data_IF_339126684118
#
_entry.id   IF_339126684118
#
_cell.length_a   1.000
_cell.length_b   1.000
_cell.length_c   1.000
_cell.angle_alpha   90.00
_cell.angle_beta   90.00
_cell.angle_gamma   90.00
#
_symmetry.space_group_name_H-M   'P 1'
#
loop_
_entity.id
_entity.type
_entity.pdbx_description
1 polymer ?
#
# COMPACT_ATOMS: atom_id res chain seq x y z
N UNK A 1 2.16 16.42 -2.18
CA UNK A 1 2.35 14.92 -2.95
C UNK A 1 1.48 14.43 -3.38
N UNK A 2 0.00 13.99 -2.42
CA UNK A 2 -1.44 13.95 -3.17
C UNK A 2 -1.82 13.89 -4.25
N UNK A 3 -1.97 15.50 -4.41
CA UNK A 3 -1.56 16.27 -5.49
C UNK A 3 -1.61 16.03 -7.04
N UNK A 4 0.18 15.52 -6.94
CA UNK A 4 1.02 15.08 -7.45
C UNK A 4 0.90 13.86 -8.08
N UNK A 5 0.40 12.78 -7.38
CA UNK A 5 0.04 11.60 -7.45
C UNK A 5 -1.27 11.44 -7.92
N UNK A 6 -2.21 12.54 -7.85
CA UNK A 6 -3.64 12.35 -8.50
C UNK A 6 -3.23 13.00 -9.78
N UNK A 7 -3.25 14.04 -10.53
CA UNK A 7 -2.42 14.44 -11.30
C UNK A 7 -1.93 13.39 -12.47
N UNK A 8 -1.02 12.80 -11.95
CA UNK A 8 -0.33 11.47 -12.35
C UNK A 8 -1.19 10.59 -12.90
N UNK A 9 -2.00 10.11 -12.28
CA UNK A 9 -3.05 9.23 -12.77
C UNK A 9 -4.17 9.63 -13.64
N UNK A 10 -4.32 10.86 -13.52
CA UNK A 10 -5.18 11.91 -14.51
C UNK A 10 -4.62 11.93 -15.94
N UNK A 11 -3.38 12.25 -15.51
CA UNK A 11 -2.96 12.16 -16.87
C UNK A 11 -1.94 11.31 -17.76
N UNK A 12 -2.52 9.50 -17.35
CA UNK A 12 -2.36 8.89 -17.87
C UNK A 12 -0.53 8.43 -17.33
N UNK A 13 0.43 9.08 -16.75
CA UNK A 13 1.88 8.99 -16.15
C UNK A 13 1.75 7.71 -15.68
N UNK A 14 0.89 6.87 -14.54
CA UNK A 14 0.93 6.23 -13.71
C UNK A 14 -0.24 5.29 -14.07
N UNK A 15 -0.64 3.90 -13.73
CA UNK A 15 -1.89 3.29 -13.19
C UNK A 15 -1.92 3.26 -11.64
N UNK A 16 -0.58 2.87 -11.29
CA UNK A 16 -0.52 3.38 -9.44
C UNK A 16 0.32 3.71 -9.40
N UNK A 17 0.17 4.95 -8.17
CA UNK A 17 1.36 5.79 -7.64
C UNK A 17 0.90 5.66 -5.88
N UNK A 18 2.64 5.80 -5.32
CA UNK A 18 2.91 5.99 -4.22
C UNK A 18 2.76 7.16 -4.29
N UNK A 19 2.47 7.74 -3.24
CA UNK A 19 2.44 9.84 -3.16
C UNK A 19 3.78 10.19 -2.17
N UNK A 20 4.60 9.12 -2.16
CA UNK A 20 5.66 9.02 -1.58
C UNK A 20 6.96 8.47 -2.10
N UNK A 21 8.31 8.88 -1.59
CA UNK A 21 9.40 8.36 -2.11
C UNK A 21 9.95 6.61 -1.00
N UNK A 22 11.05 6.10 -1.63
CA UNK A 22 11.24 4.89 -0.94
C UNK A 22 12.39 5.45 0.36
N UNK A 23 13.08 4.79 1.29
CA UNK A 23 13.91 4.97 1.70
C UNK A 23 13.45 6.43 2.83
N UNK A 24 14.27 7.18 2.53
CA UNK A 24 14.18 8.83 3.67
C UNK A 24 13.02 9.36 3.35
N UNK A 25 12.51 9.00 2.65
CA UNK A 25 10.65 9.68 2.52
C UNK A 25 9.75 8.94 3.05
N UNK A 26 10.22 8.04 3.72
CA UNK A 26 9.37 7.17 4.66
C UNK A 26 9.58 7.54 6.06
N UNK A 27 8.83 8.63 6.92
CA UNK A 27 9.15 8.93 8.29
C UNK A 27 7.66 8.13 9.48
N UNK A 28 8.25 7.77 10.27
CA UNK A 28 7.81 7.47 11.38
C UNK A 28 7.35 8.10 12.47
N UNK A 29 6.61 8.73 13.27
CA UNK A 29 6.33 10.10 14.41
C UNK A 29 5.64 9.02 15.59
N UNK A 30 6.23 9.14 16.83
CA UNK A 30 5.39 8.56 17.50
C UNK A 30 4.00 8.98 18.10
N UNK A 31 2.76 8.68 18.19
CA UNK A 31 1.55 9.63 18.05
C UNK A 31 1.75 9.77 19.22
N UNK A 32 2.12 10.01 20.08
CA UNK A 32 1.76 10.93 21.29
C UNK A 32 0.90 12.05 21.35
N UNK A 33 0.35 12.59 22.83
CA UNK A 33 -0.81 13.53 22.54
C UNK A 33 0.15 14.52 22.53
N UNK A 34 0.79 15.07 23.17
CA UNK A 34 1.75 16.24 23.11
C UNK A 34 1.97 16.04 21.58
N UNK A 35 2.73 15.20 20.56
CA UNK A 35 2.98 15.54 18.95
C UNK A 35 1.98 15.73 18.40
N UNK A 36 0.91 15.17 18.62
CA UNK A 36 -0.07 15.08 17.92
C UNK A 36 -1.04 16.60 17.97
N UNK A 37 -0.92 16.89 19.08
CA UNK A 37 -1.74 18.46 19.61
C UNK A 37 -0.73 19.82 19.11
N UNK A 38 0.69 19.55 19.15
CA UNK A 38 1.39 20.36 18.84
C UNK A 38 1.27 20.36 17.31
N UNK A 39 1.25 19.23 16.53
CA UNK A 39 1.22 19.33 15.33
C UNK A 39 -0.43 20.04 14.62
N UNK A 40 -0.96 20.15 15.47
CA UNK A 40 -2.48 20.02 14.66
C UNK A 40 -2.61 21.91 15.43
N UNK A 41 -1.88 21.87 16.56
CA UNK A 41 -1.92 23.80 16.53
C UNK A 41 -1.06 24.25 15.47
N UNK A 42 -0.02 24.06 15.15
CA UNK A 42 1.36 24.67 14.51
C UNK A 42 1.11 24.56 12.75
N UNK A 43 0.64 23.58 12.38
CA UNK A 43 1.08 22.30 11.49
C UNK A 43 2.18 22.54 10.72
N UNK A 44 3.09 22.34 11.45
CA UNK A 44 4.56 22.78 11.11
C UNK A 44 5.00 20.77 10.92
N UNK A 45 5.39 20.87 9.40
CA UNK A 45 6.20 19.71 8.86
C UNK A 45 7.02 19.53 9.27
N UNK A 46 8.26 20.84 9.83
CA UNK A 46 9.53 20.46 10.08
C UNK A 46 10.40 20.26 11.35
N UNK A 47 8.61 20.45 12.47
CA UNK A 47 8.74 20.02 13.89
C UNK A 47 8.63 18.53 13.57
N UNK A 48 7.62 17.69 12.77
CA UNK A 48 7.44 16.48 12.69
C UNK A 48 8.65 15.97 12.29
N UNK A 49 9.06 15.86 11.21
CA UNK A 49 10.37 15.74 10.78
C UNK A 49 11.67 15.65 11.67
N UNK A 50 11.44 16.99 12.76
CA UNK A 50 12.54 16.90 13.82
C UNK A 50 12.36 15.82 14.62
N UNK A 51 11.07 14.95 15.16
CA UNK A 51 10.20 14.23 16.26
C UNK A 51 10.65 12.65 15.54
N UNK A 52 10.44 12.78 13.84
CA UNK A 52 10.67 11.49 13.10
C UNK A 52 11.61 10.32 12.86
N UNK A 53 11.43 9.54 13.10
CA UNK A 53 12.66 8.57 12.52
C UNK A 53 12.50 8.03 11.31
N UNK A 54 13.61 7.42 10.38
CA UNK A 54 13.05 6.73 9.51
C UNK A 54 12.89 5.76 9.18
N UNK A 55 11.91 4.85 8.86
CA UNK A 55 11.31 3.72 8.95
C UNK A 55 10.71 2.96 7.05
N UNK A 56 11.46 2.31 6.83
CA UNK A 56 11.22 2.02 5.41
C UNK A 56 10.09 0.70 5.58
N UNK A 57 9.12 0.92 5.19
CA UNK A 57 7.76 -0.09 4.47
C UNK A 57 7.84 0.25 3.09
N UNK A 58 8.27 -0.45 2.04
CA UNK A 58 7.98 0.04 1.00
C UNK A 58 6.75 0.05 0.39
N UNK A 59 5.73 -0.89 1.02
CA UNK A 59 4.43 -0.97 0.30
C UNK A 59 3.32 -0.29 0.71
N UNK A 60 3.19 -0.04 2.12
CA UNK A 60 2.19 0.23 2.63
C UNK A 60 1.83 1.74 2.42
N UNK A 61 0.84 2.03 3.70
CA UNK A 61 0.36 3.12 3.73
C UNK A 61 0.00 4.73 3.44
N UNK A 62 -0.20 4.49 1.49
CA UNK A 62 -0.86 5.18 1.12
C UNK A 62 -0.77 5.16 -0.02
N UNK A 63 -1.59 4.73 -1.15
CA UNK A 63 -1.92 4.27 -2.84
C UNK A 63 -3.14 5.34 -3.69
N UNK A 64 -2.58 5.40 -4.50
CA UNK A 64 -3.64 6.51 -5.91
C UNK A 64 -3.44 5.19 -6.51
N UNK A 65 -4.82 4.52 -7.21
CA UNK A 65 -5.06 3.79 -8.27
C UNK A 65 -5.94 4.67 -9.47
N UNK A 66 -6.02 4.24 -10.57
CA UNK A 66 -6.89 3.82 -11.84
C UNK A 66 -8.27 3.32 -11.43
N UNK A 67 -9.26 4.01 -10.97
CA UNK A 67 -10.47 2.49 -10.32
C UNK A 67 -10.33 1.41 -11.53
N UNK A 68 -10.11 1.47 -12.86
CA UNK A 68 -10.81 0.38 -13.32
C UNK A 68 -9.27 -0.18 -13.69
N UNK A 69 -7.83 -0.13 -13.37
CA UNK A 69 -6.89 -1.00 -13.28
C UNK A 69 -6.82 -1.38 -12.13
N UNK A 70 -7.61 -0.81 -10.63
CA UNK A 70 -7.58 -1.61 -9.38
C UNK A 70 -8.55 -3.04 -9.66
N UNK A 71 -9.35 -2.57 -10.28
CA UNK A 71 -10.38 -4.13 -10.30
C UNK A 71 -9.97 -4.74 -11.61
N UNK A 72 -9.42 -4.32 -12.82
CA UNK A 72 -9.18 -5.15 -13.18
C UNK A 72 -7.43 -6.19 -13.11
N UNK A 73 -7.19 -5.49 -12.14
CA UNK A 73 -5.65 -5.65 -10.92
C UNK A 73 -5.69 -6.80 -10.53
N UNK A 74 -7.49 -7.09 -10.00
CA UNK A 74 -8.02 -7.97 -9.09
C UNK A 74 -8.10 -7.46 -7.25
N UNK A 75 -8.13 -5.91 -7.56
CA UNK A 75 -8.59 -5.34 -6.34
C UNK A 75 -7.57 -5.92 -4.88
N UNK A 76 -7.71 -6.14 -3.61
CA UNK A 76 -7.61 -6.47 -2.67
C UNK A 76 -7.62 -7.92 -2.86
N UNK A 77 -6.68 -8.56 -2.72
CA UNK A 77 -6.75 -9.96 -2.03
C UNK A 77 -7.27 -10.52 -0.92
N UNK A 78 -8.78 -10.92 -0.87
CA UNK A 78 -9.40 -11.42 0.15
C UNK A 78 -9.05 -12.46 0.99
N UNK A 79 -7.71 -13.05 0.07
CA UNK A 79 -7.68 -14.47 0.78
C UNK A 79 -6.24 -14.08 1.64
N UNK A 80 -5.83 -12.85 1.68
CA UNK A 80 -5.06 -12.41 2.76
C UNK A 80 -5.90 -12.00 4.08
N UNK A 81 -5.29 -12.49 5.08
CA UNK A 81 -6.31 -11.83 6.70
C UNK A 81 -5.98 -11.16 7.64
N UNK A 82 -5.82 -10.44 8.14
CA UNK A 82 -5.03 -9.12 8.86
C UNK A 82 -3.96 -8.93 8.34
N UNK A 83 -2.99 -8.80 9.03
CA UNK A 83 -1.47 -8.63 9.27
C UNK A 83 -0.56 -9.14 8.01
N UNK A 84 0.58 -8.42 6.51
CA UNK A 84 1.12 -9.35 6.00
C UNK A 84 0.85 -9.99 4.97
N UNK A 85 1.27 -10.58 3.89
CA UNK A 85 2.11 -9.56 3.15
C UNK A 85 1.29 -8.88 2.35
N UNK A 86 0.10 -8.39 2.54
CA UNK A 86 -1.01 -7.78 0.96
C UNK A 86 -0.35 -6.83 0.39
N UNK A 87 0.54 -5.87 1.12
CA UNK A 87 0.87 -4.76 0.68
C UNK A 87 1.93 -5.04 -0.51
N UNK A 88 3.20 -6.05 -0.01
CA UNK A 88 4.11 -6.15 -1.27
C UNK A 88 3.36 -7.50 -1.66
N UNK A 89 2.58 -7.70 -1.71
CA UNK A 89 1.60 -8.86 -2.97
C UNK A 89 1.22 -7.83 -4.23
N UNK A 90 0.30 -6.52 -3.53
CA UNK A 90 -0.43 -5.68 -4.33
C UNK A 90 1.01 -4.89 -5.08
N UNK A 91 1.89 -4.71 -4.67
CA UNK A 91 2.91 -3.94 -5.61
C UNK A 91 3.67 -4.82 -6.16
N UNK A 92 3.65 -6.27 -5.94
CA UNK A 92 4.40 -6.89 -6.69
C UNK A 92 3.43 -7.63 -8.02
N UNK A 93 1.74 -7.53 -7.89
CA UNK A 93 1.36 -8.25 -8.59
C UNK A 93 0.74 -6.88 -9.77
N UNK A 94 0.81 -5.91 -9.37
CA UNK A 94 0.57 -4.80 -10.71
C UNK A 94 1.99 -4.52 -11.43
N UNK A 95 2.75 -4.72 -10.86
CA UNK A 95 4.11 -4.77 -12.21
C UNK A 95 3.95 -5.43 -12.59
N UNK A 96 4.07 -7.17 -12.34
CA UNK A 96 3.64 -8.28 -12.76
C UNK A 96 2.67 -7.82 -13.95
N UNK A 97 1.72 -7.74 -14.04
CA UNK A 97 0.67 -7.85 -14.84
C UNK A 97 1.10 -6.24 -16.05
N UNK A 98 1.95 -5.57 -15.60
CA UNK A 98 2.71 -4.63 -16.41
C UNK A 98 1.87 -2.96 -16.42
N UNK A 99 0.97 -2.99 -15.64
CA UNK A 99 0.82 -1.48 -14.75
C UNK A 99 1.64 -0.57 -14.47
N UNK A 100 1.36 0.44 -14.67
CA UNK A 100 2.60 1.83 -14.67
C UNK A 100 2.47 2.11 -13.25
N UNK A 101 3.24 1.36 -12.41
CA UNK A 101 3.63 1.41 -10.79
C UNK A 101 4.74 2.61 -10.76
N UNK A 102 4.16 3.88 -10.35
CA UNK A 102 5.12 4.83 -9.51
C UNK A 102 5.23 5.50 -8.67
N UNK A 103 6.01 6.40 -8.03
CA UNK A 103 6.42 7.12 -6.40
C UNK A 103 6.61 8.39 -7.03
N UNK A 104 6.65 9.07 -5.88
CA UNK A 104 6.30 10.84 -6.16
C UNK A 104 7.43 10.88 -4.69
N UNK A 105 8.48 11.58 -5.56
CA UNK A 105 9.99 11.84 -4.24
C UNK A 105 9.14 13.24 -3.16
N UNK A 106 8.31 12.64 -2.23
CA UNK A 106 7.83 13.24 -1.40
C UNK A 106 7.91 12.69 -0.04
N UNK A 107 7.92 13.49 1.47
CA UNK A 107 8.03 12.71 2.52
C UNK A 107 6.23 12.47 2.88
N UNK A 108 6.40 11.37 3.56
CA UNK A 108 5.03 10.51 4.19
C UNK A 108 5.51 10.68 5.54
N UNK A 109 4.64 10.62 6.58
CA UNK A 109 4.76 10.85 7.96
C UNK A 109 3.61 9.82 8.32
N UNK A 110 3.89 8.62 9.11
CA UNK A 110 3.06 7.26 9.79
C UNK A 110 3.00 7.50 11.17
N UNK A 111 1.90 8.12 11.53
CA UNK A 111 1.97 8.04 13.46
C UNK A 111 1.51 6.95 13.32
N UNK A 112 2.59 6.34 14.55
CA UNK A 112 2.41 4.85 15.33
C UNK A 112 1.44 4.97 16.24
N UNK A 113 0.62 3.71 15.96
CA UNK A 113 -0.60 3.64 16.98
C UNK A 113 -0.20 2.06 17.99
N UNK A 114 -1.28 1.93 18.60
CA UNK A 114 -1.10 0.60 18.72
C UNK A 114 -1.45 -0.35 18.40
N UNK A 115 -0.84 -1.47 18.36
CA UNK A 115 -1.11 -2.59 17.67
C UNK A 115 -1.58 -3.96 18.53
N UNK A 116 -2.73 -4.28 18.10
CA UNK A 116 -3.66 -5.36 18.41
C UNK A 116 -2.62 -6.72 17.90
N UNK A 117 -3.11 -8.19 18.21
CA UNK A 117 -2.87 -9.21 17.98
C UNK A 117 -3.28 -9.63 16.58
N UNK A 118 -3.65 -9.03 15.65
CA UNK A 118 -3.77 -9.26 14.04
C UNK A 118 -2.97 -8.49 13.47
N UNK A 119 -2.51 -7.32 14.17
CA UNK A 119 -1.91 -6.21 13.48
C UNK A 119 -0.11 -6.61 13.50
N UNK A 120 0.32 -7.66 13.57
CA UNK A 120 1.87 -8.20 14.17
C UNK A 120 1.87 -9.55 13.38
N UNK A 121 3.14 -10.09 12.84
CA UNK A 121 4.12 -11.50 12.85
C UNK A 121 3.22 -12.35 13.90
N UNK A 122 2.74 -12.34 14.96
CA UNK A 122 2.17 -12.65 16.02
C UNK A 122 0.60 -13.03 15.40
N UNK A 123 -0.08 -12.60 14.25
CA UNK A 123 -1.38 -13.25 14.15
C UNK A 123 -1.89 -14.33 13.56
N UNK A 124 -2.27 -15.33 13.70
CA UNK A 124 -2.76 -16.75 13.94
C UNK A 124 -2.83 -16.59 12.03
N UNK A 125 -3.22 -15.98 11.13
CA UNK A 125 -3.08 -15.90 9.87
C UNK A 125 -1.79 -16.37 9.08
N UNK A 126 -0.32 -15.88 9.61
CA UNK A 126 0.37 -15.55 9.19
C UNK A 126 1.17 -16.34 8.19
N UNK A 127 0.93 -17.77 8.54
CA UNK A 127 1.24 -18.91 7.83
C UNK A 127 0.24 -19.03 6.43
N UNK A 128 -0.55 -18.95 6.55
CA UNK A 128 -2.05 -19.14 5.27
C UNK A 128 -1.54 -18.05 4.57
N UNK A 129 -1.03 -16.45 5.19
CA UNK A 129 -0.89 -15.31 4.52
C UNK A 129 0.94 -15.66 3.49
N UNK A 130 1.34 -16.22 4.42
CA UNK A 130 2.90 -16.64 3.45
C UNK A 130 2.57 -17.58 2.13
N UNK A 131 1.81 -18.64 2.10
CA UNK A 131 1.48 -19.88 1.62
C UNK A 131 0.74 -19.21 0.12
N UNK A 132 -0.44 -18.40 0.94
CA UNK A 132 -0.70 -17.35 -0.50
C UNK A 132 0.33 -16.64 -1.05
N UNK A 133 1.14 -16.48 -0.52
CA UNK A 133 2.03 -14.86 -1.18
C UNK A 133 2.96 -16.15 -2.17
N UNK A 134 3.59 -17.04 -1.78
CA UNK A 134 4.84 -17.52 -1.97
C UNK A 134 3.96 -18.30 -3.67
N UNK A 135 2.65 -18.69 -3.35
CA UNK A 135 1.68 -19.56 -4.54
C UNK A 135 1.43 -18.00 -5.79
N UNK A 136 1.03 -16.96 -5.64
CA UNK A 136 1.25 -15.65 -6.44
C UNK A 136 2.45 -15.31 -6.64
N UNK A 137 3.40 -15.23 -5.86
CA UNK A 137 4.94 -15.13 -6.60
C UNK A 137 5.52 -15.98 -7.12
N UNK A 138 4.86 -17.48 -7.28
CA UNK A 138 5.39 -18.77 -8.70
C UNK A 138 4.69 -18.75 -10.05
N UNK A 139 3.52 -17.73 -10.15
CA UNK A 139 2.62 -17.63 -10.97
C UNK A 139 3.09 -17.22 -12.57
N UNK A 140 3.30 -17.41 -13.33
CA UNK A 140 3.44 -16.35 -14.85
C UNK A 140 2.16 -15.42 -14.57
N UNK A 141 2.82 -14.15 -15.72
CA UNK A 141 1.31 -13.23 -16.15
C UNK A 141 -0.06 -13.92 -15.81
N UNK A 142 0.22 -14.78 -17.11
CA UNK A 142 -1.21 -15.24 -17.37
C UNK A 142 -2.16 -16.00 -16.51
N UNK A 143 -0.88 -17.20 -15.72
CA UNK A 143 -1.66 -17.74 -14.38
C UNK A 143 -2.19 -17.02 -13.47
N UNK A 144 -1.86 -15.66 -12.95
CA UNK A 144 -1.91 -14.49 -11.98
C UNK A 144 -3.36 -14.19 -12.59
N UNK A 145 -3.42 -13.53 -13.73
CA UNK A 145 -5.00 -12.69 -14.76
C UNK A 145 -5.81 -14.27 -13.99
N UNK A 146 -5.66 -15.54 -15.00
CA UNK A 146 -6.37 -16.41 -14.44
C UNK A 146 -6.60 -16.46 -13.00
N UNK A 147 -6.14 -16.80 -11.83
CA UNK A 147 -5.86 -16.80 -10.61
C UNK A 147 -7.09 -15.25 -9.78
N UNK A 148 -7.01 -14.22 -10.82
CA UNK A 148 -7.63 -13.46 -10.27
C UNK A 148 -9.30 -13.74 -10.75
N UNK A 149 -9.22 -13.43 -12.13
CA UNK A 149 -10.42 -13.43 -12.83
C UNK A 149 -11.13 -15.14 -12.13
N UNK A 150 -11.24 -15.24 -11.57
CA UNK A 150 -11.58 -16.88 -10.63
C UNK A 150 -12.18 -16.33 -9.37
N UNK A 151 -11.48 -15.58 -8.70
CA UNK A 151 -11.89 -14.76 -6.99
C UNK A 151 -13.32 -14.19 -7.16
N UNK A 152 -14.01 -15.46 -6.20
CA UNK A 152 -15.52 -14.88 -5.97
C UNK A 152 -15.45 -13.39 -5.73
N UNK A 153 -14.96 -12.52 -5.14
CA UNK A 153 -15.44 -11.48 -4.53
C UNK A 153 -14.89 -10.16 -5.45
N UNK A 154 -13.93 -10.85 -6.73
CA UNK A 154 -14.29 -10.03 -8.15
C UNK A 154 -16.04 -10.15 -8.86
N UNK A 155 -16.70 -10.65 -8.88
CA UNK A 155 -17.01 -10.86 -9.47
C UNK A 155 -18.44 -10.25 -9.26
N UNK A 156 -18.11 -9.46 -7.88
CA UNK A 156 -20.04 -8.69 -8.27
C UNK A 156 -19.06 -7.15 -8.95
N UNK A 157 -18.18 -6.96 -9.25
CA UNK A 157 -17.57 -6.20 -10.32
C UNK A 157 -17.05 -6.27 -11.56
N UNK A 158 -17.55 -7.47 -11.60
CA UNK A 158 -17.63 -8.10 -13.47
C UNK A 158 -18.93 -6.88 -14.63
N UNK A 159 -17.97 -6.21 -15.39
CA UNK A 159 -18.91 -5.36 -15.83
C UNK A 159 -19.20 -3.80 -15.77
N UNK A 160 -18.31 -3.50 -14.50
CA UNK A 160 -17.80 -2.16 -14.33
C UNK A 160 -17.55 -1.56 -15.06
#
# INVERSE_FOLDING_TARGET
SYKLAYDGIMEGIYDVVYPYGSGMYQKQVAATDDICSKFLEERNYEYLDAVSNIHTSDFGWAQFFKRRVYIEGGMENENFKAYAPEDKERFFRFNKLGYKVGRINDYVYHLEHARGENSWFSNPHMQSNMSEWEKIQSMSKNNLLQYYSEQEYLKKYAGI
#
